data_IF_665333875346
#
_entry.id   IF_665333875346
#
_cell.length_a   1.000
_cell.length_b   1.000
_cell.length_c   1.000
_cell.angle_alpha   90.00
_cell.angle_beta   90.00
_cell.angle_gamma   90.00
#
_symmetry.space_group_name_H-M   'P 1'
#
loop_
_entity.id
_entity.type
_entity.pdbx_description
1 polymer ?
#
# COMPACT_ATOMS: atom_id res chain seq x y z
N UNK A 1 16.69 -6.18 15.43
CA UNK A 1 17.79 -6.48 16.26
C UNK A 1 17.13 -7.79 17.04
N UNK A 2 15.56 -7.54 17.35
CA UNK A 2 15.76 -9.26 17.74
C UNK A 2 16.25 -10.63 16.95
N UNK A 3 15.55 -10.40 15.78
CA UNK A 3 15.95 -11.60 14.74
C UNK A 3 17.75 -11.62 14.62
N UNK A 4 18.55 -10.70 15.25
CA UNK A 4 19.58 -10.72 14.53
C UNK A 4 20.43 -11.45 16.14
N UNK A 5 19.79 -11.50 17.40
CA UNK A 5 19.97 -11.94 18.83
C UNK A 5 19.98 -13.36 18.70
N UNK A 6 18.96 -14.20 17.58
CA UNK A 6 18.77 -15.45 17.21
C UNK A 6 19.93 -15.78 16.79
N UNK A 7 19.85 -15.13 15.74
CA UNK A 7 21.08 -15.27 14.80
C UNK A 7 22.76 -15.23 15.36
N UNK A 8 23.07 -14.37 16.18
CA UNK A 8 23.98 -14.21 16.73
C UNK A 8 24.21 -15.40 17.41
N UNK A 9 23.35 -16.36 18.42
CA UNK A 9 23.27 -17.68 19.33
C UNK A 9 23.12 -18.28 18.69
N UNK A 10 23.06 -18.57 17.29
CA UNK A 10 22.73 -19.85 16.55
C UNK A 10 24.47 -19.71 16.13
N UNK A 11 24.68 -18.52 15.40
CA UNK A 11 26.27 -18.68 15.00
C UNK A 11 27.63 -19.04 16.26
N UNK A 12 27.32 -18.46 17.11
CA UNK A 12 27.97 -18.55 18.56
C UNK A 12 27.88 -19.94 18.90
N UNK A 13 26.72 -20.74 18.30
CA UNK A 13 26.84 -22.10 19.06
C UNK A 13 27.32 -22.83 18.00
N UNK A 14 27.07 -22.65 16.78
CA UNK A 14 28.03 -23.35 15.56
C UNK A 14 29.57 -23.30 15.50
N UNK A 15 29.91 -22.29 15.69
CA UNK A 15 31.67 -21.92 15.91
C UNK A 15 31.89 -22.64 17.21
N UNK A 16 31.22 -23.03 18.29
CA UNK A 16 32.01 -23.80 19.70
C UNK A 16 31.34 -25.23 19.44
N UNK A 17 30.32 -25.88 18.24
CA UNK A 17 30.66 -26.83 18.17
C UNK A 17 31.80 -27.34 17.11
N UNK A 18 32.01 -26.74 16.39
CA UNK A 18 33.06 -27.00 15.02
C UNK A 18 34.54 -26.25 15.89
N UNK A 19 34.66 -25.81 16.53
CA UNK A 19 36.24 -25.94 17.04
C UNK A 19 36.57 -27.01 18.35
N UNK A 20 35.43 -27.89 18.21
CA UNK A 20 35.65 -28.96 19.69
C UNK A 20 36.12 -28.57 20.82
N UNK A 21 36.08 -27.32 21.24
CA UNK A 21 36.64 -26.58 22.39
C UNK A 21 35.71 -25.83 23.22
N UNK A 22 35.50 -26.26 24.72
CA UNK A 22 34.64 -25.92 25.25
C UNK A 22 33.27 -26.46 25.88
N UNK A 23 32.57 -25.95 26.74
CA UNK A 23 31.26 -26.82 27.12
C UNK A 23 30.48 -26.34 26.06
N UNK A 24 29.22 -27.89 25.58
CA UNK A 24 28.44 -27.62 24.51
C UNK A 24 27.21 -26.42 25.27
N UNK A 25 27.09 -25.85 24.30
CA UNK A 25 25.93 -24.49 24.27
C UNK A 25 24.41 -25.18 23.69
N UNK A 26 24.41 -25.91 24.45
CA UNK A 26 22.57 -26.31 24.68
C UNK A 26 21.76 -25.66 25.22
N UNK A 27 20.56 -24.97 25.24
CA UNK A 27 19.96 -24.36 25.77
C UNK A 27 18.89 -24.72 24.81
N UNK A 28 16.98 -24.83 25.92
CA UNK A 28 16.18 -24.47 25.51
C UNK A 28 15.65 -23.03 24.45
N UNK A 29 16.07 -23.44 23.14
CA UNK A 29 15.68 -22.35 22.35
C UNK A 29 14.14 -21.64 22.09
N UNK A 30 13.34 -22.56 22.88
CA UNK A 30 12.02 -22.13 22.99
C UNK A 30 11.55 -21.07 23.92
N UNK A 31 11.83 -22.09 24.79
CA UNK A 31 12.37 -20.52 25.99
C UNK A 31 13.11 -19.22 25.74
N UNK A 32 14.56 -19.36 25.19
CA UNK A 32 15.11 -18.05 24.67
C UNK A 32 14.19 -17.11 23.44
N UNK A 33 13.84 -17.76 22.65
CA UNK A 33 13.58 -17.02 21.84
C UNK A 33 11.85 -17.14 21.16
N UNK A 34 11.05 -17.89 21.81
CA UNK A 34 9.40 -17.43 21.57
C UNK A 34 9.02 -16.43 21.53
N UNK A 35 9.20 -15.87 22.97
CA UNK A 35 8.77 -14.02 23.46
C UNK A 35 9.15 -13.59 21.80
N UNK A 36 10.88 -13.27 21.79
CA UNK A 36 11.64 -12.36 21.09
C UNK A 36 10.51 -12.45 19.52
N UNK A 37 10.68 -14.05 19.05
CA UNK A 37 10.30 -14.09 17.81
C UNK A 37 8.95 -13.28 17.82
N UNK A 38 8.04 -13.93 18.71
CA UNK A 38 6.37 -13.12 18.78
C UNK A 38 6.75 -11.40 18.15
N UNK A 39 7.37 -10.90 19.34
CA UNK A 39 7.98 -9.67 19.33
C UNK A 39 8.30 -9.13 18.07
N UNK A 40 9.09 -9.90 17.22
CA UNK A 40 9.52 -9.75 16.02
C UNK A 40 8.32 -9.85 14.99
N UNK A 41 7.21 -11.03 14.99
CA UNK A 41 6.32 -10.88 13.86
C UNK A 41 5.26 -9.64 14.36
N UNK A 42 4.87 -9.17 15.32
CA UNK A 42 4.19 -8.31 15.80
C UNK A 42 4.72 -6.84 15.07
N UNK A 43 6.31 -6.69 15.52
CA UNK A 43 6.40 -5.54 14.70
C UNK A 43 6.32 -5.56 13.01
N UNK A 44 6.80 -6.69 12.62
CA UNK A 44 6.67 -7.07 11.04
C UNK A 44 5.39 -6.82 10.46
N UNK A 45 4.14 -7.39 11.19
CA UNK A 45 2.74 -6.37 11.07
C UNK A 45 2.45 -5.46 11.08
N UNK A 46 3.13 -4.60 11.79
CA UNK A 46 2.62 -3.23 12.19
C UNK A 46 3.63 -2.32 10.93
N UNK A 47 4.77 -2.94 10.69
CA UNK A 47 5.47 -2.11 9.37
C UNK A 47 4.54 -2.85 8.11
N UNK A 48 4.26 -3.31 7.93
CA UNK A 48 3.14 -3.91 6.97
C UNK A 48 2.06 -3.20 6.77
N UNK A 49 1.09 -2.89 7.79
CA UNK A 49 0.04 -2.01 8.35
C UNK A 49 0.59 -0.19 8.10
N UNK A 50 2.11 -0.11 8.69
CA UNK A 50 2.10 1.47 8.69
C UNK A 50 2.50 1.46 6.19
N UNK A 51 3.01 0.14 6.02
CA UNK A 51 3.38 -0.07 4.13
C UNK A 51 1.88 0.64 3.83
N UNK A 52 0.53 -0.11 3.98
CA UNK A 52 -0.38 -0.02 3.60
C UNK A 52 -1.03 0.98 3.48
N UNK A 53 -1.09 2.03 4.48
CA UNK A 53 -1.52 2.86 4.92
C UNK A 53 -0.89 4.02 3.97
N UNK A 54 0.13 3.64 3.99
CA UNK A 54 1.52 4.81 3.26
C UNK A 54 1.08 4.87 1.60
N UNK A 55 1.07 3.80 1.22
CA UNK A 55 0.27 3.31 -0.06
C UNK A 55 -0.75 4.11 -0.34
N UNK A 56 -1.97 4.08 0.55
CA UNK A 56 -3.58 4.53 -0.27
C UNK A 56 -3.66 5.83 0.18
N UNK A 57 -2.31 6.72 0.80
CA UNK A 57 -2.34 7.87 1.03
C UNK A 57 -1.75 8.22 -0.38
N UNK A 58 -0.58 7.62 -0.75
CA UNK A 58 -0.03 8.15 -1.81
C UNK A 58 -1.02 7.96 -2.96
N UNK A 59 -2.05 6.86 -3.02
CA UNK A 59 -3.01 7.00 -4.17
C UNK A 59 -4.14 8.13 -3.95
N UNK A 60 -4.74 8.05 -3.00
CA UNK A 60 -5.68 9.63 -3.14
C UNK A 60 -4.88 11.22 -2.05
N UNK A 61 -3.71 10.93 -2.83
CA UNK A 61 -2.96 12.47 -2.22
C UNK A 61 -3.09 13.47 -3.47
N UNK A 62 -2.76 14.76 -3.57
CA UNK A 62 -2.85 15.54 -4.51
C UNK A 62 -3.38 15.33 -6.25
N UNK A 63 -1.91 13.78 -6.04
CA UNK A 63 -2.25 13.88 -7.91
C UNK A 63 -3.46 13.70 -8.13
N UNK A 64 -4.10 12.61 -7.42
CA UNK A 64 -5.11 11.81 -7.86
C UNK A 64 -6.31 13.14 -7.52
N UNK A 65 -6.63 13.79 -6.63
CA UNK A 65 -7.46 15.08 -6.08
C UNK A 65 -7.39 16.19 -7.40
N UNK A 66 -6.45 16.35 -8.41
CA UNK A 66 -5.88 17.79 -9.05
C UNK A 66 -6.94 17.12 -10.27
N UNK A 67 -7.37 16.10 -10.59
CA UNK A 67 -8.21 15.54 -12.28
C UNK A 67 -9.41 15.30 -11.75
N UNK A 68 -10.17 15.85 -10.57
CA UNK A 68 -11.58 15.20 -10.50
C UNK A 68 -11.88 16.47 -10.13
N UNK A 69 -13.58 16.65 -10.15
CA UNK A 69 -14.60 17.78 -10.49
C UNK A 69 -15.29 17.66 -8.50
N UNK A 70 -15.25 17.08 -7.45
CA UNK A 70 -15.28 16.36 -6.57
C UNK A 70 -14.60 16.00 -5.57
N UNK A 71 -13.82 16.46 -5.37
CA UNK A 71 -12.66 15.96 -4.32
C UNK A 71 -13.24 15.35 -2.90
N UNK A 72 -14.87 16.05 -2.71
CA UNK A 72 -15.01 15.41 -1.24
C UNK A 72 -15.22 13.89 -1.21
N UNK A 73 -15.36 13.32 -2.31
CA UNK A 73 -15.54 11.75 -2.58
C UNK A 73 -14.03 11.36 -1.77
N UNK A 74 -13.03 11.43 -2.38
CA UNK A 74 -11.72 11.14 -2.22
C UNK A 74 -11.47 11.44 -0.56
N UNK A 75 -11.88 12.45 -0.08
CA UNK A 75 -11.65 12.89 1.55
C UNK A 75 -12.80 11.67 2.05
N UNK A 76 -13.50 11.20 1.68
CA UNK A 76 -14.34 9.90 2.78
C UNK A 76 -13.58 9.33 2.53
N UNK A 77 -13.30 8.81 1.64
CA UNK A 77 -12.03 7.16 1.51
C UNK A 77 -10.79 7.55 2.48
N UNK A 78 -10.03 8.70 2.10
CA UNK A 78 -9.03 8.59 2.80
C UNK A 78 -9.31 8.63 4.67
N UNK A 79 -10.63 9.16 5.10
CA UNK A 79 -11.21 9.03 6.25
C UNK A 79 -11.68 7.58 7.04
N UNK A 80 -11.54 6.70 5.65
CA UNK A 80 -11.51 5.41 6.06
C UNK A 80 -10.39 4.76 6.20
N UNK A 81 -9.91 4.91 5.47
CA UNK A 81 -8.18 4.63 5.24
C UNK A 81 -7.44 4.82 6.68
N UNK A 82 -7.66 5.96 7.56
CA UNK A 82 -7.46 6.43 8.54
C UNK A 82 -8.25 5.38 10.08
N UNK A 83 -9.28 5.17 9.91
CA UNK A 83 -10.01 4.06 10.46
C UNK A 83 -9.78 2.75 10.70
N UNK A 84 -8.45 2.02 9.36
CA UNK A 84 -8.09 1.04 9.48
C UNK A 84 -7.39 0.57 10.79
N UNK A 85 -6.76 1.40 11.24
CA UNK A 85 -5.61 1.49 12.41
C UNK A 85 -6.99 1.06 13.53
N UNK A 86 -7.83 1.82 13.99
CA UNK A 86 -8.42 1.81 14.78
C UNK A 86 -8.82 0.14 15.97
N UNK A 87 -8.95 -0.66 14.93
CA UNK A 87 -8.71 -2.19 15.80
C UNK A 87 -7.55 -2.29 16.87
N UNK A 88 -6.46 -2.00 16.16
CA UNK A 88 -5.14 -1.71 16.79
C UNK A 88 -4.89 -1.36 17.70
N UNK A 89 -5.43 -0.03 17.78
CA UNK A 89 -5.29 0.71 18.66
C UNK A 89 -6.11 0.94 19.90
N UNK A 90 -7.02 0.76 19.64
CA UNK A 90 -8.52 0.21 20.66
C UNK A 90 -8.40 -1.27 21.20
N UNK A 91 -7.35 -2.09 20.89
CA UNK A 91 -7.23 -3.56 21.35
C UNK A 91 -7.36 -3.53 22.71
N UNK A 92 -8.25 -4.42 23.10
CA UNK A 92 -7.93 -4.63 24.61
C UNK A 92 -7.11 -5.72 25.22
N UNK A 93 -5.77 -6.09 24.17
CA UNK A 93 -5.34 -6.82 24.96
C UNK A 93 -4.01 -6.43 24.55
N UNK A 94 -2.96 -7.26 25.40
CA UNK A 94 -1.18 -6.59 24.66
C UNK A 94 -1.29 -7.32 23.55
N UNK A 95 -0.48 -6.51 22.74
CA UNK A 95 -0.45 -7.11 21.04
C UNK A 95 1.41 -7.77 21.48
N UNK A 96 1.77 -7.25 22.75
CA UNK A 96 3.54 -7.92 22.44
C UNK A 96 3.18 -9.01 23.53
N UNK A 97 2.40 -9.24 24.05
CA UNK A 97 2.38 -10.88 24.92
C UNK A 97 2.07 -11.99 23.93
N UNK A 98 2.71 -13.04 23.91
CA UNK A 98 2.48 -14.30 23.20
C UNK A 98 1.45 -14.69 23.47
N UNK A 99 0.84 -14.96 24.36
CA UNK A 99 -0.51 -15.27 24.43
C UNK A 99 -1.82 -14.91 24.83
N UNK A 100 -1.44 -13.63 23.80
CA UNK A 100 -2.35 -13.24 22.56
C UNK A 100 -2.34 -13.54 21.43
N UNK A 101 -1.54 -14.57 20.68
CA UNK A 101 -1.07 -14.27 19.20
C UNK A 101 -2.41 -14.70 18.60
N UNK A 102 -3.11 -15.20 19.15
CA UNK A 102 -4.67 -15.87 18.16
C UNK A 102 -5.22 -14.29 18.02
N UNK A 103 -5.03 -13.87 19.56
CA UNK A 103 -5.96 -12.38 18.96
C UNK A 103 -5.44 -11.06 17.56
N UNK A 104 -4.16 -11.19 18.24
CA UNK A 104 -3.20 -10.46 16.99
C UNK A 104 -3.27 -11.08 15.64
N UNK A 105 -3.04 -12.42 15.49
CA UNK A 105 -3.64 -13.27 14.23
C UNK A 105 -4.70 -12.54 13.49
N UNK A 106 -5.75 -12.50 14.21
CA UNK A 106 -7.28 -12.29 13.96
C UNK A 106 -7.47 -10.71 13.68
N UNK A 107 -7.07 -9.79 14.31
CA UNK A 107 -6.56 -8.29 14.26
C UNK A 107 -6.07 -7.66 12.97
N UNK A 108 -4.95 -8.86 12.71
CA UNK A 108 -4.23 -8.72 11.24
C UNK A 108 -5.07 -8.98 10.12
N UNK A 109 -5.87 -10.32 10.43
CA UNK A 109 -6.50 -10.95 9.46
C UNK A 109 -7.66 -9.92 9.21
N UNK A 110 -8.12 -9.89 9.88
CA UNK A 110 -9.25 -8.25 9.88
C UNK A 110 -8.91 -7.03 9.27
N UNK A 111 -7.99 -6.49 9.52
CA UNK A 111 -7.72 -5.26 8.90
C UNK A 111 -7.35 -6.01 7.16
N UNK A 112 -6.21 -7.16 7.11
CA UNK A 112 -5.85 -7.20 5.46
C UNK A 112 -7.38 -7.42 4.90
N UNK A 113 -9.04 -7.76 5.43
CA UNK A 113 -9.91 -8.15 4.94
C UNK A 113 -10.52 -6.62 4.19
N UNK A 114 -10.44 -5.67 5.67
CA UNK A 114 -11.13 -4.57 5.26
C UNK A 114 -10.09 -3.38 4.12
N UNK A 115 -8.81 -3.91 3.73
CA UNK A 115 -7.44 -3.55 3.14
C UNK A 115 -8.26 -3.84 1.22
N UNK A 116 -8.41 -5.27 1.48
CA UNK A 116 -8.91 -5.64 0.32
C UNK A 116 -10.24 -5.21 -0.20
N UNK A 117 -11.17 -4.82 0.39
CA UNK A 117 -12.19 -3.89 0.57
C UNK A 117 -11.91 -2.61 -0.29
N UNK A 118 -11.60 -2.29 0.24
CA UNK A 118 -10.88 -0.71 0.08
C UNK A 118 -10.00 -0.08 -0.90
N UNK A 119 -9.46 -1.33 -1.42
CA UNK A 119 -8.93 -1.42 -2.49
C UNK A 119 -9.28 -1.80 -4.07
N UNK A 120 -10.93 -2.34 -3.98
CA UNK A 120 -11.34 -2.83 -5.13
C UNK A 120 -12.47 -0.84 -5.17
N UNK A 121 -12.48 -0.94 -4.14
CA UNK A 121 -13.50 0.70 -4.16
C UNK A 121 -12.47 1.69 -4.19
N UNK A 122 -11.30 1.84 -4.34
CA UNK A 122 -10.38 2.94 -5.08
C UNK A 122 -9.76 2.21 -6.05
N UNK A 123 -10.27 1.03 -6.99
CA UNK A 123 -10.34 0.89 -8.35
C UNK A 123 -11.41 1.94 -9.13
N UNK A 124 -12.78 1.15 -8.26
CA UNK A 124 -13.99 1.82 -8.86
C UNK A 124 -13.76 3.54 -8.81
N UNK A 125 -12.82 4.09 -8.00
CA UNK A 125 -12.70 5.45 -8.19
C UNK A 125 -12.05 5.88 -8.83
N UNK A 126 -10.95 5.23 -8.98
CA UNK A 126 -9.75 5.58 -10.05
C UNK A 126 -10.71 5.56 -11.34
N UNK A 127 -11.76 4.59 -12.13
CA UNK A 127 -12.66 4.51 -12.67
C UNK A 127 -12.89 5.50 -13.07
N UNK A 128 -14.14 5.88 -12.24
CA UNK A 128 -14.53 7.26 -12.23
C UNK A 128 -14.17 8.36 -12.57
N UNK A 129 -13.20 9.18 -12.06
CA UNK A 129 -11.86 9.70 -12.18
C UNK A 129 -11.46 9.78 -13.66
N UNK A 130 -11.10 9.01 -14.64
CA UNK A 130 -10.72 8.90 -15.64
C UNK A 130 -11.81 9.27 -16.57
N UNK A 131 -13.20 8.42 -16.41
CA UNK A 131 -14.60 9.09 -17.04
C UNK A 131 -14.91 10.16 -16.86
N UNK A 132 -14.39 11.07 -16.19
CA UNK A 132 -14.96 12.58 -16.06
C UNK A 132 -13.46 13.71 -16.07
N UNK A 133 -12.33 12.67 -16.78
CA UNK A 133 -10.80 13.48 -17.37
C UNK A 133 -11.64 14.35 -18.25
N UNK A 134 -10.82 16.04 -17.77
CA UNK A 134 -10.99 17.08 -18.32
C UNK A 134 -10.83 17.30 -19.66
N UNK A 135 -8.84 16.85 -19.76
CA UNK A 135 -7.93 17.05 -20.79
C UNK A 135 -7.03 15.90 -20.76
N UNK A 136 -6.44 15.75 -21.99
CA UNK A 136 -5.57 14.40 -22.15
C UNK A 136 -4.00 14.81 -20.91
N UNK A 137 -3.61 16.10 -20.87
CA UNK A 137 -2.55 16.85 -20.83
C UNK A 137 -2.71 16.24 -18.87
N UNK A 138 -3.50 16.41 -18.33
CA UNK A 138 -3.36 16.26 -16.73
C UNK A 138 -3.27 15.55 -16.36
N UNK A 139 -4.22 14.43 -17.04
CA UNK A 139 -4.30 12.85 -16.88
C UNK A 139 -3.08 12.18 -17.70
N UNK A 140 -1.99 12.32 -18.36
CA UNK A 140 -0.97 11.95 -18.92
C UNK A 140 -0.20 12.21 -17.87
N UNK A 141 0.33 13.71 -17.01
CA UNK A 141 0.92 14.15 -16.23
C UNK A 141 0.82 13.39 -14.60
N UNK A 142 -0.59 13.32 -14.79
CA UNK A 142 -0.70 12.47 -13.38
C UNK A 142 -0.35 10.40 -13.48
N UNK A 143 -0.88 10.21 -14.59
CA UNK A 143 -0.31 8.99 -14.44
C UNK A 143 1.10 8.66 -14.59
N UNK A 144 2.09 9.62 -15.25
CA UNK A 144 3.30 9.59 -14.88
C UNK A 144 3.59 9.73 -13.85
N UNK A 145 3.52 10.27 -13.14
CA UNK A 145 3.68 10.54 -11.40
C UNK A 145 3.44 9.41 -10.96
N UNK A 146 2.52 8.64 -11.15
CA UNK A 146 2.20 7.32 -10.41
C UNK A 146 2.87 6.31 -10.74
N UNK A 147 3.98 6.23 -11.79
CA UNK A 147 4.99 5.54 -12.02
C UNK A 147 5.96 5.28 -11.05
N UNK A 148 6.04 6.30 -10.63
CA UNK A 148 7.37 6.62 -9.74
C UNK A 148 7.08 6.67 -7.97
N UNK A 149 5.79 6.71 -8.16
CA UNK A 149 5.30 7.17 -6.35
C UNK A 149 4.62 5.79 -6.15
N UNK A 150 5.38 5.40 -5.23
CA UNK A 150 5.07 3.42 -4.43
C UNK A 150 3.70 3.23 -3.84
N UNK A 151 2.74 2.79 -4.82
CA UNK A 151 1.43 2.52 -4.38
C UNK A 151 1.04 1.24 -4.18
N UNK A 152 -0.17 0.51 -3.86
CA UNK A 152 -0.38 -0.97 -4.27
C UNK A 152 0.07 -1.46 -5.61
N UNK A 153 0.42 -2.69 -5.83
CA UNK A 153 0.60 -3.45 -6.56
C UNK A 153 -0.12 -3.67 -7.52
N UNK A 154 -1.58 -3.68 -6.97
CA UNK A 154 -3.17 -4.17 -7.90
C UNK A 154 -3.63 -2.72 -8.70
N UNK A 155 -3.41 -1.77 -7.61
CA UNK A 155 -3.84 -0.21 -7.82
C UNK A 155 -2.80 0.23 -9.23
N UNK A 156 -1.48 0.03 -8.75
CA UNK A 156 -0.16 0.96 -9.42
C UNK A 156 -0.86 -0.24 -10.95
N UNK A 157 -0.59 -1.07 -10.97
CA UNK A 157 -1.36 -2.39 -12.53
C UNK A 157 -1.95 -1.12 -13.13
N UNK A 158 -3.18 -1.45 -12.29
CA UNK A 158 -4.72 -0.79 -12.73
C UNK A 158 -4.99 0.72 -12.93
N UNK A 159 -4.24 1.65 -12.56
CA UNK A 159 -3.48 2.83 -12.97
C UNK A 159 -3.17 2.81 -14.35
N UNK A 160 -1.93 1.92 -14.07
CA UNK A 160 -1.59 2.02 -16.04
C UNK A 160 -2.03 1.39 -17.26
N UNK A 161 -3.36 0.75 -16.94
CA UNK A 161 -4.55 0.76 -17.78
C UNK A 161 -4.88 1.71 -18.15
N UNK A 162 -4.69 2.92 -17.67
CA UNK A 162 -5.87 4.45 -17.60
C UNK A 162 -4.57 4.98 -18.99
N UNK A 163 -3.73 4.64 -19.52
CA UNK A 163 -3.38 5.56 -20.43
C UNK A 163 -3.98 4.66 -21.87
N UNK A 164 -4.74 4.06 -21.73
CA UNK A 164 -5.40 4.22 -23.10
C UNK A 164 -6.92 4.84 -22.99
N UNK A 165 -7.45 5.28 -21.96
CA UNK A 165 -8.44 6.63 -21.52
C UNK A 165 -8.15 7.82 -21.69
N UNK A 166 -6.93 8.05 -21.67
CA UNK A 166 -5.87 9.46 -22.14
C UNK A 166 -5.65 9.17 -23.31
N UNK A 167 -5.20 8.03 -24.18
CA UNK A 167 -5.13 8.46 -25.70
C UNK A 167 -6.55 8.44 -26.32
N UNK A 168 -7.44 8.01 -26.09
CA UNK A 168 -9.02 8.49 -26.31
C UNK A 168 -9.69 10.02 -26.34
N UNK A 169 -9.15 10.20 -25.30
CA UNK A 169 -9.44 11.54 -25.03
C UNK A 169 -8.42 12.91 -25.94
N UNK A 170 -7.19 12.36 -26.23
CA UNK A 170 -5.87 13.06 -26.64
C UNK A 170 -6.61 13.15 -28.16
N UNK A 171 -7.19 12.42 -28.90
CA UNK A 171 -7.65 11.58 -29.80
C UNK A 171 -9.02 12.64 -30.41
N UNK A 172 -9.75 12.43 -29.02
CA UNK A 172 -11.06 13.57 -29.03
C UNK A 172 -10.80 14.76 -29.31
N UNK A 173 -9.55 15.40 -28.45
CA UNK A 173 -9.49 16.72 -28.66
C UNK A 173 -8.64 17.16 -29.32
N UNK A 174 -7.79 16.48 -30.40
CA UNK A 174 -7.47 16.66 -31.93
C UNK A 174 -8.37 16.98 -32.77
N UNK A 175 -9.40 15.90 -32.71
CA UNK A 175 -10.44 15.77 -34.07
C UNK A 175 -11.03 16.88 -33.55
N UNK A 176 -11.56 17.59 -32.56
CA UNK A 176 -11.90 19.05 -32.22
C UNK A 176 -11.10 20.13 -32.94
N UNK A 177 -9.78 20.36 -32.30
CA UNK A 177 -9.27 21.66 -33.15
C UNK A 177 -8.92 21.23 -34.60
N UNK A 178 -9.08 19.97 -35.08
CA UNK A 178 -8.97 19.88 -36.64
C UNK A 178 -10.25 20.27 -37.23
N UNK A 179 -11.73 20.00 -36.82
CA UNK A 179 -12.87 20.91 -37.22
C UNK A 179 -12.76 22.11 -36.83
N UNK A 180 -12.16 22.61 -36.06
CA UNK A 180 -12.15 24.59 -35.67
C UNK A 180 -11.28 24.81 -37.02
N UNK A 181 -10.20 24.06 -37.14
CA UNK A 181 -9.46 24.60 -38.29
C UNK A 181 -9.77 25.10 -40.15
N UNK A 182 -10.38 23.50 -39.98
CA UNK A 182 -11.20 23.04 -41.42
C UNK A 182 -12.43 24.20 -41.46
N UNK A 183 -13.01 24.44 -40.13
CA UNK A 183 -14.41 25.38 -40.43
C UNK A 183 -13.59 26.60 -40.81
N UNK A 184 -12.92 27.75 -39.86
CA UNK A 184 -12.14 28.77 -40.31
C UNK A 184 -11.41 28.68 -41.30
N UNK A 185 -10.91 27.46 -42.38
CA UNK A 185 -10.06 27.97 -43.86
C UNK A 185 -11.55 27.90 -44.63
N UNK A 186 -12.93 27.47 -44.68
CA UNK A 186 -13.84 27.35 -45.34
C UNK A 186 -14.15 28.31 -45.45
N UNK A 187 -14.07 29.63 -44.02
CA UNK A 187 -14.59 30.82 -44.51
C UNK A 187 -13.94 31.92 -45.08
N UNK A 188 -12.99 31.59 -46.21
CA UNK A 188 -11.95 32.49 -46.63
C UNK A 188 -12.45 32.24 -48.38
#
# INVERSE_FOLDING_TARGET
>A
MLKSWKQAYLKTREDIEESGKGTRWEFDQKRLFKSTEYIASVCDGLNQVANVLQDFHNIFGPELKSIISDPAQIDTVVKRVDRLILPILEADYNVFDEYNQENWEATISLFFEEVHFLENEAKFFIDECFLALMNAEDGLGMLLKFKVIKTRDTIHQHLLRKFDVIMQQFSKEVSTVEGIFNRDNNTV
#
